data_IF_895050933457
#
_entry.id   IF_895050933457
#
_cell.length_a   1.000
_cell.length_b   1.000
_cell.length_c   1.000
_cell.angle_alpha   90.00
_cell.angle_beta   90.00
_cell.angle_gamma   90.00
#
_symmetry.space_group_name_H-M   'P 1'
#
loop_
_entity.id
_entity.type
_entity.pdbx_description
1 polymer ?
#
# COMPACT_ATOMS: atom_id res chain seq x y z
N UNK A 1 -11.18 -6.44 26.90
CA UNK A 1 -9.79 -6.52 25.81
C UNK A 1 -10.69 -6.38 24.57
N UNK A 2 -11.30 -5.18 23.63
CA UNK A 2 -11.49 -4.89 22.57
C UNK A 2 -10.81 -5.18 21.52
N UNK A 3 -10.53 -6.37 20.48
CA UNK A 3 -9.54 -6.83 19.80
C UNK A 3 -10.69 -5.85 18.11
N UNK A 4 -9.73 -5.15 18.16
CA UNK A 4 -10.21 -3.73 17.17
C UNK A 4 -11.04 -3.97 15.50
N UNK A 5 -11.32 -5.24 15.75
CA UNK A 5 -10.91 -6.17 14.07
C UNK A 5 -12.33 -6.94 14.16
N UNK A 6 -12.80 -7.09 15.15
CA UNK A 6 -13.70 -8.83 15.29
C UNK A 6 -15.07 -8.51 13.87
N UNK A 7 -15.49 -7.94 13.75
CA UNK A 7 -16.34 -8.00 12.59
C UNK A 7 -16.50 -7.19 10.97
N UNK A 8 -15.80 -8.33 9.78
CA UNK A 8 -15.95 -8.02 8.82
C UNK A 8 -17.12 -7.05 8.26
N UNK A 9 -18.11 -7.08 8.69
CA UNK A 9 -19.69 -6.31 8.23
C UNK A 9 -19.48 -5.20 9.05
N UNK A 10 -18.91 -4.68 10.30
CA UNK A 10 -18.98 -3.71 10.44
C UNK A 10 -17.53 -2.73 9.78
N UNK A 11 -16.34 -3.75 9.68
CA UNK A 11 -15.46 -2.84 8.25
C UNK A 11 -16.04 -2.63 7.06
N UNK A 12 -17.13 -2.41 6.59
CA UNK A 12 -17.93 -2.89 5.19
C UNK A 12 -18.45 -1.70 5.56
N UNK A 13 -19.24 -1.74 6.28
CA UNK A 13 -20.13 -0.75 6.60
C UNK A 13 -19.36 0.51 7.05
N UNK A 14 -18.42 1.02 7.68
CA UNK A 14 -17.73 1.70 7.82
C UNK A 14 -16.55 2.40 6.43
N UNK A 15 -16.42 1.62 5.55
CA UNK A 15 -15.93 2.09 4.23
C UNK A 15 -16.70 2.54 3.57
N UNK A 16 -18.32 2.23 3.36
CA UNK A 16 -19.49 2.38 3.14
C UNK A 16 -19.84 3.47 3.18
N UNK A 17 -19.89 3.81 4.84
CA UNK A 17 -19.75 5.01 5.37
C UNK A 17 -18.97 6.12 5.52
N UNK A 18 -17.65 6.04 4.94
CA UNK A 18 -16.59 7.08 4.49
C UNK A 18 -16.78 7.27 3.03
N UNK A 19 -17.17 6.40 2.08
CA UNK A 19 -17.43 6.57 0.85
C UNK A 19 -18.39 7.38 1.01
N UNK A 20 -19.29 7.87 2.08
CA UNK A 20 -20.80 8.44 1.50
C UNK A 20 -20.41 9.75 2.22
N UNK A 21 -20.03 9.82 3.47
CA UNK A 21 -19.95 11.02 4.03
C UNK A 21 -18.38 11.87 3.60
N UNK A 22 -17.19 11.29 3.69
CA UNK A 22 -16.22 11.72 2.68
C UNK A 22 -16.16 11.67 1.38
N UNK A 23 -16.25 12.78 0.46
CA UNK A 23 -16.19 12.55 -1.23
C UNK A 23 -14.80 11.43 -1.32
N UNK A 24 -14.51 10.25 -0.64
CA UNK A 24 -13.19 9.79 -0.83
C UNK A 24 -13.69 9.09 -2.16
N UNK A 25 -13.23 9.27 -2.89
CA UNK A 25 -13.37 8.69 -4.49
C UNK A 25 -11.84 7.72 -4.35
N UNK A 26 -12.20 6.26 -3.83
CA UNK A 26 -11.32 5.41 -3.56
C UNK A 26 -10.60 4.86 -4.90
N UNK A 27 -11.59 4.71 -6.20
CA UNK A 27 -11.07 4.91 -7.24
C UNK A 27 -10.30 5.52 -8.30
N UNK A 28 -9.85 7.13 -7.62
CA UNK A 28 -9.25 8.26 -8.21
C UNK A 28 -8.24 7.72 -7.40
N UNK A 29 -8.35 7.50 -5.81
CA UNK A 29 -7.18 7.59 -4.70
C UNK A 29 -6.34 6.33 -5.36
N UNK A 30 -6.83 5.21 -5.82
CA UNK A 30 -5.81 4.32 -6.01
C UNK A 30 -5.68 4.40 -7.49
N UNK A 31 -5.57 5.34 -7.89
CA UNK A 31 -4.95 5.18 -9.83
C UNK A 31 -3.61 6.35 -8.91
N UNK A 32 -4.09 7.50 -8.75
CA UNK A 32 -2.97 7.84 -7.45
C UNK A 32 -2.29 7.31 -6.85
N UNK A 33 -2.13 6.76 -6.01
CA UNK A 33 -1.47 5.34 -5.14
C UNK A 33 -0.50 4.91 -6.49
N UNK A 34 -0.78 4.45 -7.46
CA UNK A 34 0.01 3.63 -8.48
C UNK A 34 0.73 5.01 -8.95
N UNK A 35 0.01 6.23 -9.41
CA UNK A 35 1.39 7.03 -9.46
C UNK A 35 2.05 7.48 -8.68
N UNK A 36 1.94 7.70 -7.60
CA UNK A 36 2.71 8.04 -6.40
C UNK A 36 4.44 6.71 -6.45
N UNK A 37 3.77 5.34 -6.49
CA UNK A 37 4.90 4.12 -6.82
C UNK A 37 5.13 4.26 -7.99
N UNK A 38 4.80 5.03 -9.37
CA UNK A 38 5.67 5.43 -10.62
C UNK A 38 6.74 6.31 -10.46
N UNK A 39 6.41 7.53 -9.11
CA UNK A 39 6.91 8.49 -9.22
C UNK A 39 8.42 7.86 -8.07
N UNK A 40 8.46 7.32 -7.27
CA UNK A 40 9.38 6.34 -6.31
C UNK A 40 10.04 5.49 -7.11
N UNK A 41 9.29 5.07 -8.07
CA UNK A 41 10.41 4.59 -9.09
C UNK A 41 11.28 5.50 -9.95
N UNK A 42 10.30 6.36 -10.10
CA UNK A 42 11.87 7.47 -10.99
C UNK A 42 12.82 8.10 -10.11
N UNK A 43 12.41 8.33 -8.90
CA UNK A 43 12.98 8.73 -8.34
C UNK A 43 14.48 7.94 -7.97
N UNK A 44 14.34 6.88 -7.54
CA UNK A 44 15.26 5.65 -7.81
C UNK A 44 15.92 5.45 -8.72
N UNK A 45 15.43 5.77 -10.20
CA UNK A 45 15.97 5.38 -11.18
C UNK A 45 16.91 6.80 -11.93
N UNK A 46 16.43 8.07 -11.58
CA UNK A 46 17.60 9.42 -11.23
C UNK A 46 18.89 9.30 -10.46
N UNK A 47 18.11 8.70 -9.27
CA UNK A 47 19.72 8.55 -8.33
C UNK A 47 20.54 6.97 -8.54
N UNK A 48 19.99 5.91 -9.50
CA UNK A 48 21.46 5.33 -10.23
C UNK A 48 21.81 5.72 -11.57
N UNK A 49 21.07 6.56 -12.19
CA UNK A 49 21.79 7.54 -13.04
C UNK A 49 22.55 8.41 -13.07
N UNK A 50 22.56 9.48 -11.65
CA UNK A 50 23.45 10.32 -10.73
C UNK A 50 24.80 9.30 -10.75
N UNK A 51 24.22 8.29 -9.96
CA UNK A 51 25.67 7.49 -9.68
C UNK A 51 26.12 6.60 -10.65
N UNK A 52 25.63 6.20 -12.07
CA UNK A 52 26.45 5.42 -12.81
C UNK A 52 27.76 6.63 -13.77
N UNK A 53 26.62 7.63 -13.92
CA UNK A 53 27.11 8.48 -15.29
C UNK A 53 28.06 9.77 -14.60
N UNK A 54 28.07 10.32 -12.95
CA UNK A 54 29.06 11.01 -12.38
C UNK A 54 27.94 12.44 -12.86
N UNK A 55 27.04 12.70 -13.31
CA UNK A 55 26.13 13.99 -13.67
C UNK A 55 25.41 14.21 -12.55
N UNK A 56 25.51 15.29 -11.76
CA UNK A 56 24.62 16.47 -11.09
C UNK A 56 23.50 16.13 -11.23
N UNK A 57 23.19 16.70 -12.12
CA UNK A 57 22.24 17.29 -13.00
C UNK A 57 20.50 16.01 -12.59
N UNK A 58 20.98 14.65 -12.70
CA UNK A 58 20.31 13.81 -12.31
C UNK A 58 19.64 14.20 -10.77
N UNK A 59 20.57 14.13 -9.61
CA UNK A 59 20.05 13.86 -8.39
C UNK A 59 19.13 15.79 -8.46
N UNK A 60 19.05 16.85 -9.23
CA UNK A 60 18.05 18.08 -9.12
C UNK A 60 16.94 17.76 -9.83
N UNK A 61 16.77 16.60 -11.18
CA UNK A 61 15.32 15.83 -11.48
C UNK A 61 14.88 14.61 -10.58
N UNK A 62 15.29 14.46 -9.49
CA UNK A 62 15.16 13.72 -8.40
C UNK A 62 14.32 14.33 -7.88
N UNK A 63 15.19 15.62 -6.89
CA UNK A 63 14.54 16.43 -6.15
C UNK A 63 13.08 17.13 -6.50
N UNK A 64 13.05 17.23 -7.97
CA UNK A 64 11.66 17.72 -8.87
C UNK A 64 10.77 16.86 -8.18
N UNK A 65 11.41 15.38 -8.71
CA UNK A 65 10.44 14.31 -8.58
C UNK A 65 9.63 14.51 -7.38
N UNK A 66 10.71 14.15 -6.46
CA UNK A 66 10.31 14.23 -5.21
C UNK A 66 9.31 14.92 -4.64
N UNK A 67 9.56 16.64 -4.90
CA UNK A 67 8.22 17.26 -4.62
C UNK A 67 7.26 17.10 -4.93
N UNK A 68 6.83 16.66 -6.45
CA UNK A 68 5.59 16.09 -6.80
C UNK A 68 5.02 14.78 -6.51
N UNK A 69 5.83 13.76 -6.22
CA UNK A 69 5.14 12.99 -5.30
C UNK A 69 4.69 13.55 -3.58
N UNK A 70 5.71 13.98 -2.92
CA UNK A 70 5.05 14.93 -1.72
C UNK A 70 3.78 15.42 -1.76
N UNK A 71 3.49 16.06 -2.82
CA UNK A 71 2.20 16.95 -3.23
C UNK A 71 1.43 15.46 -3.63
N UNK A 72 1.21 14.70 -4.25
CA UNK A 72 0.69 13.72 -4.54
C UNK A 72 -0.17 13.24 -3.18
N UNK A 73 1.23 12.60 -2.53
CA UNK A 73 0.98 11.93 -1.40
C UNK A 73 0.14 12.54 0.15
N UNK A 74 0.25 14.30 0.08
CA UNK A 74 -0.53 14.85 0.99
C UNK A 74 -2.41 14.20 0.52
N UNK A 75 -2.25 14.45 -0.63
CA UNK A 75 -3.88 14.58 -1.84
C UNK A 75 -4.75 12.91 -1.03
N UNK A 76 -3.84 11.86 -0.76
CA UNK A 76 -4.21 10.89 -0.26
C UNK A 76 -4.10 9.87 1.21
N UNK A 77 -2.93 10.90 1.85
CA UNK A 77 -2.70 10.86 3.27
C UNK A 77 -3.15 11.87 3.87
N UNK A 78 -4.81 11.78 4.42
CA UNK A 78 -5.49 12.67 5.17
C UNK A 78 -4.83 13.57 6.36
N UNK A 79 -3.82 12.51 7.26
CA UNK A 79 -3.85 13.11 8.28
C UNK A 79 -1.86 12.69 8.57
N UNK A 80 -1.77 13.50 9.63
CA UNK A 80 -0.04 14.23 9.74
C UNK A 80 0.61 13.12 10.65
N UNK A 81 0.00 12.09 11.43
CA UNK A 81 0.80 11.66 12.04
C UNK A 81 2.02 11.08 11.57
N UNK A 82 3.30 11.64 11.95
CA UNK A 82 4.41 11.32 10.93
C UNK A 82 4.83 10.12 10.31
N UNK A 83 4.48 8.98 11.26
CA UNK A 83 4.43 7.70 11.26
C UNK A 83 3.80 7.12 10.07
N UNK A 84 2.47 7.78 9.82
CA UNK A 84 1.65 7.09 8.86
C UNK A 84 2.13 7.81 7.29
N UNK A 85 2.76 9.06 6.92
CA UNK A 85 3.42 9.50 6.19
C UNK A 85 4.72 8.35 5.84
N UNK A 86 5.08 8.15 6.45
CA UNK A 86 6.64 7.37 6.38
C UNK A 86 6.05 5.97 6.12
N UNK A 87 5.09 5.31 6.24
CA UNK A 87 4.78 3.60 6.75
C UNK A 87 3.96 3.57 5.33
N UNK A 88 3.07 4.45 4.75
CA UNK A 88 2.75 4.60 3.38
C UNK A 88 3.44 4.87 2.52
N UNK A 89 4.46 5.36 2.13
CA UNK A 89 5.59 5.75 1.26
C UNK A 89 5.93 4.33 1.00
N UNK A 90 6.42 3.68 2.37
CA UNK A 90 7.36 2.58 2.32
C UNK A 90 6.72 1.15 2.06
N UNK A 91 5.54 0.88 1.88
CA UNK A 91 4.11 0.30 1.76
C UNK A 91 3.91 0.40 0.11
N UNK A 92 3.89 1.56 -0.29
CA UNK A 92 3.78 1.11 -1.92
C UNK A 92 5.07 1.09 -2.58
N UNK A 93 6.37 1.58 -1.89
CA UNK A 93 7.28 1.39 -2.22
C UNK A 93 7.61 -0.26 -2.56
N UNK A 94 7.86 -0.92 -1.77
CA UNK A 94 7.75 -2.50 -1.17
C UNK A 94 7.12 -3.21 -2.01
N UNK A 95 5.45 -2.60 -2.31
CA UNK A 95 4.20 -3.41 -3.17
C UNK A 95 4.84 -3.61 -4.51
N UNK A 96 5.20 -2.06 -5.40
CA UNK A 96 5.62 -2.27 -6.32
C UNK A 96 6.93 -3.03 -7.15
N UNK A 97 7.81 -2.87 -5.87
CA UNK A 97 9.37 -3.42 -5.85
C UNK A 97 8.44 -5.08 -5.66
N UNK A 98 7.74 -5.47 -4.91
CA UNK A 98 7.52 -6.82 -5.17
C UNK A 98 6.82 -7.57 -6.23
N UNK A 99 5.58 -6.70 -6.95
CA UNK A 99 5.28 -6.70 -8.11
C UNK A 99 6.12 -6.98 -9.55
N UNK A 100 7.23 -6.34 -9.64
CA UNK A 100 8.35 -6.18 -10.61
C UNK A 100 8.85 -7.50 -10.48
N UNK A 101 9.64 -7.86 -9.42
CA UNK A 101 10.18 -9.31 -8.71
C UNK A 101 9.43 -10.09 -9.37
N UNK A 102 8.10 -10.16 -8.91
CA UNK A 102 7.05 -11.49 -9.33
C UNK A 102 6.96 -11.25 -10.82
N UNK A 103 7.11 -10.32 -11.07
CA UNK A 103 6.44 -10.33 -12.88
C UNK A 103 7.95 -10.82 -13.80
N UNK A 104 9.14 -10.71 -13.41
CA UNK A 104 10.63 -11.32 -13.44
C UNK A 104 10.53 -12.96 -13.62
N UNK A 105 10.03 -13.20 -12.06
CA UNK A 105 10.00 -14.84 -12.05
C UNK A 105 9.01 -15.31 -12.94
N UNK A 106 7.82 -14.86 -13.52
CA UNK A 106 6.76 -15.18 -13.90
C UNK A 106 7.71 -15.53 -15.18
N UNK A 107 8.17 -14.05 -16.19
CA UNK A 107 8.93 -14.42 -17.22
C UNK A 107 9.72 -15.57 -17.02
N UNK A 108 10.63 -15.91 -15.98
CA UNK A 108 11.45 -17.03 -15.76
C UNK A 108 10.50 -18.42 -15.85
N UNK A 109 9.01 -18.28 -16.18
CA UNK A 109 8.71 -19.88 -15.35
C UNK A 109 8.40 -20.43 -14.49
N UNK A 110 8.52 -19.63 -13.46
CA UNK A 110 8.69 -19.70 -11.93
C UNK A 110 7.45 -19.24 -11.44
N UNK A 111 6.26 -20.09 -11.79
CA UNK A 111 5.16 -19.79 -11.56
C UNK A 111 4.45 -19.33 -9.64
N UNK A 112 4.83 -20.59 -9.13
CA UNK A 112 4.51 -20.37 -7.91
C UNK A 112 5.43 -19.39 -7.00
N UNK A 113 6.53 -19.29 -7.23
CA UNK A 113 7.53 -18.04 -6.52
C UNK A 113 6.56 -17.03 -6.96
N UNK A 114 6.46 -16.85 -8.26
CA UNK A 114 5.99 -15.30 -8.79
C UNK A 114 4.50 -15.28 -8.39
N UNK A 115 3.67 -16.11 -8.04
CA UNK A 115 2.47 -15.59 -7.44
C UNK A 115 2.51 -15.33 -5.49
N UNK A 116 3.60 -16.01 -5.06
CA UNK A 116 3.87 -15.83 -3.56
C UNK A 116 4.40 -14.22 -3.60
N UNK A 117 5.32 -14.01 -4.20
CA UNK A 117 5.48 -12.74 -4.57
C UNK A 117 4.29 -11.98 -5.08
N UNK A 118 3.40 -11.82 -5.52
CA UNK A 118 1.89 -10.95 -6.30
C UNK A 118 1.37 -11.09 -4.92
N UNK A 119 1.16 -12.22 -4.26
CA UNK A 119 0.16 -12.16 -2.93
C UNK A 119 1.03 -11.27 -1.88
N UNK A 120 2.08 -11.40 -1.77
CA UNK A 120 2.80 -10.27 -0.79
C UNK A 120 2.53 -9.07 -0.89
N UNK A 121 2.56 -8.50 -2.52
CA UNK A 121 2.43 -7.21 -2.86
C UNK A 121 1.02 -6.95 -2.77
N UNK A 122 0.24 -7.56 -2.91
CA UNK A 122 -1.09 -7.40 -2.48
C UNK A 122 -2.01 -6.90 -1.26
N UNK A 123 -0.69 -8.04 -0.27
CA UNK A 123 -1.08 -7.44 0.82
C UNK A 123 -0.37 -6.40 1.62
N UNK A 124 0.71 -5.85 1.10
CA UNK A 124 0.96 -4.55 1.76
C UNK A 124 0.45 -3.45 0.94
N UNK A 125 -0.24 -3.31 0.04
CA UNK A 125 -0.96 -2.55 -0.36
C UNK A 125 -2.14 -3.01 0.04
N UNK A 126 -2.88 -3.62 0.71
CA UNK A 126 -4.25 -3.63 0.89
C UNK A 126 -3.62 -3.05 2.68
N UNK A 127 -2.14 -3.44 3.05
CA UNK A 127 -1.89 -2.86 4.41
C UNK A 127 -1.73 -1.46 4.34
N UNK A 128 -1.30 -0.40 3.13
CA UNK A 128 -1.78 0.79 3.22
C UNK A 128 -2.77 1.71 3.43
N UNK A 129 -3.81 0.27 2.26
CA UNK A 129 -5.07 1.09 2.34
C UNK A 129 -5.70 0.98 3.82
N UNK A 130 -5.60 0.09 4.86
CA UNK A 130 -5.97 -0.19 6.32
C UNK A 130 -5.26 1.20 6.84
N UNK A 131 -4.10 1.38 6.90
CA UNK A 131 -3.55 2.66 7.73
C UNK A 131 -4.27 3.84 7.56
N UNK A 132 -4.45 4.07 6.25
CA UNK A 132 -5.11 5.83 5.19
C UNK A 132 -6.09 5.59 5.82
N UNK A 133 -7.36 4.58 5.75
CA UNK A 133 -8.48 4.56 6.16
C UNK A 133 -8.88 4.62 7.63
N UNK A 134 -7.31 4.05 8.70
CA UNK A 134 -7.87 4.83 9.91
C UNK A 134 -8.50 3.38 10.33
N UNK A 135 -8.71 2.30 9.73
CA UNK A 135 -8.41 0.83 9.96
C UNK A 135 -7.63 0.01 10.74
N UNK A 136 -6.74 0.39 10.93
CA UNK A 136 -5.70 -0.01 12.05
C UNK A 136 -5.36 1.05 12.79
N UNK A 137 -5.37 1.29 14.19
CA UNK A 137 -4.78 2.42 15.00
C UNK A 137 -3.51 2.36 15.20
N UNK A 138 -2.71 2.94 14.40
CA UNK A 138 -1.45 3.22 15.09
C UNK A 138 -1.38 3.08 16.57
N UNK A 139 -1.96 3.92 17.60
CA UNK A 139 -1.91 3.76 18.67
C UNK A 139 -2.03 2.33 19.06
N UNK A 140 -2.66 1.24 18.68
CA UNK A 140 -2.99 -0.25 19.32
C UNK A 140 -1.78 -1.02 18.89
N UNK A 141 -0.27 -0.74 17.97
CA UNK A 141 0.48 -1.34 17.49
C UNK A 141 1.25 -1.27 18.71
N UNK A 142 1.01 -1.84 20.05
CA UNK A 142 1.50 -2.51 21.52
C UNK A 142 1.41 -3.81 20.91
N UNK A 143 2.85 -4.49 19.95
CA UNK A 143 2.95 -5.54 20.11
C UNK A 143 2.07 -6.45 19.30
N UNK A 144 2.46 -6.76 17.67
CA UNK A 144 1.49 -7.34 17.44
C UNK A 144 1.41 -8.78 17.79
N UNK A 145 0.65 -9.50 18.18
CA UNK A 145 0.49 -10.69 19.12
C UNK A 145 1.29 -11.73 18.01
N UNK A 146 2.02 -12.46 18.21
CA UNK A 146 2.57 -13.47 17.89
C UNK A 146 1.77 -14.17 16.74
N UNK A 147 0.38 -14.65 17.75
CA UNK A 147 -0.52 -15.52 16.94
C UNK A 147 -1.49 -14.08 16.15
N UNK A 148 -0.87 -13.24 15.61
CA UNK A 148 -2.05 -12.56 14.84
C UNK A 148 -1.09 -12.92 13.40
N UNK A 149 0.38 -12.82 13.29
CA UNK A 149 0.92 -13.68 11.87
C UNK A 149 0.98 -14.81 11.55
N UNK A 150 0.24 -15.74 12.34
CA UNK A 150 0.45 -17.28 12.11
C UNK A 150 0.13 -17.29 10.49
N UNK A 151 1.39 -17.92 10.04
CA UNK A 151 1.11 -18.53 8.56
C UNK A 151 0.24 -20.14 8.60
N UNK A 152 -0.15 -20.12 9.66
CA UNK A 152 -0.33 -21.85 9.74
C UNK A 152 -1.54 -22.32 9.64
N UNK A 153 -2.57 -21.21 9.83
CA UNK A 153 -4.22 -21.58 10.10
C UNK A 153 -4.66 -21.87 8.90
N UNK A 154 -5.42 -22.98 8.76
CA UNK A 154 -6.40 -23.56 7.26
C UNK A 154 -7.53 -22.59 7.09
N UNK A 155 -7.90 -21.73 8.50
CA UNK A 155 -8.81 -20.62 8.17
C UNK A 155 -8.11 -19.27 7.96
N UNK A 156 -8.90 -19.18 6.42
CA UNK A 156 -8.17 -17.53 5.84
C UNK A 156 -8.88 -16.33 6.65
N UNK A 157 -9.04 -16.47 7.70
CA UNK A 157 -9.46 -14.88 8.85
C UNK A 157 -8.83 -14.42 9.79
N UNK A 158 -7.28 -14.32 9.37
CA UNK A 158 -6.84 -13.41 10.27
C UNK A 158 -6.58 -11.57 9.72
N UNK A 159 -6.26 -10.72 10.20
CA UNK A 159 -6.26 -9.29 10.07
C UNK A 159 -5.92 -9.21 8.71
N UNK A 160 -4.96 -9.62 8.12
CA UNK A 160 -4.42 -9.83 6.67
C UNK A 160 -5.30 -9.65 5.41
N UNK A 161 -6.08 -10.92 5.88
CA UNK A 161 -7.46 -11.56 5.19
C UNK A 161 -8.56 -10.85 4.96
N UNK A 162 -8.78 -9.88 6.16
CA UNK A 162 -9.77 -8.78 5.99
C UNK A 162 -9.49 -7.72 5.12
N UNK A 163 -8.13 -7.17 5.59
CA UNK A 163 -7.45 -5.75 4.54
C UNK A 163 -8.00 -6.42 3.76
N UNK A 164 -7.41 -7.56 2.85
CA UNK A 164 -7.62 -8.07 1.51
C UNK A 164 -9.32 -8.03 0.81
N UNK A 165 -10.13 -8.41 1.72
CA UNK A 165 -11.46 -8.52 1.68
C UNK A 165 -11.78 -6.81 1.17
N UNK A 166 -11.57 -6.17 2.30
CA UNK A 166 -12.12 -4.71 2.19
C UNK A 166 -11.57 -3.91 1.15
N UNK A 167 -10.33 -4.02 0.81
CA UNK A 167 -9.79 -3.44 -0.20
C UNK A 167 -10.18 -3.99 -1.56
N UNK A 168 -10.53 -5.10 -2.02
CA UNK A 168 -11.24 -5.93 -3.06
C UNK A 168 -12.94 -4.89 -3.27
N UNK A 169 -13.68 -5.11 -1.98
CA UNK A 169 -14.58 -4.41 -2.41
C UNK A 169 -14.50 -2.73 -1.80
N UNK A 170 -14.28 -2.09 -1.71
CA UNK A 170 -13.45 -0.78 -1.26
C UNK A 170 -12.99 -0.05 -2.98
N UNK A 171 -11.71 -0.92 -3.60
CA UNK A 171 -11.61 -0.33 -4.53
C UNK A 171 -12.05 -1.10 -5.51
N UNK A 172 -13.01 -1.75 -6.12
CA UNK A 172 -13.43 -2.41 -7.32
C UNK A 172 -13.75 -1.21 -8.23
N UNK A 173 -12.38 -0.78 -9.04
CA UNK A 173 -12.65 0.11 -10.20
C UNK A 173 -13.63 -0.19 -11.59
N UNK A 174 -14.09 -1.84 -11.49
CA UNK A 174 -14.66 -2.57 -12.11
C UNK A 174 -16.22 -1.99 -12.17
N UNK A 175 -16.70 -1.18 -11.49
CA UNK A 175 -18.15 -0.67 -11.41
C UNK A 175 -18.42 0.77 -11.62
N UNK A 176 -17.49 0.95 -12.80
CA UNK A 176 -17.64 2.29 -13.40
C UNK A 176 -18.62 1.98 -14.63
#
# INVERSE_FOLDING_TARGET
MDNPIQNLDELVKKVDGMKKQDKLDLSSDQDLSIAIMNLISIEEHFFFTGAKTGKPEYYDLLQEVRQIRGELLRKIIKEYEGEVWCISKHLLAASMRLMEVGAKQMGMGKKDEARDLFQKAYDLYSLFWGVNMKLIKTDDIKKIDDNALNRHDEEKAGLMGRLRTLVKKAIDCCIE
#
